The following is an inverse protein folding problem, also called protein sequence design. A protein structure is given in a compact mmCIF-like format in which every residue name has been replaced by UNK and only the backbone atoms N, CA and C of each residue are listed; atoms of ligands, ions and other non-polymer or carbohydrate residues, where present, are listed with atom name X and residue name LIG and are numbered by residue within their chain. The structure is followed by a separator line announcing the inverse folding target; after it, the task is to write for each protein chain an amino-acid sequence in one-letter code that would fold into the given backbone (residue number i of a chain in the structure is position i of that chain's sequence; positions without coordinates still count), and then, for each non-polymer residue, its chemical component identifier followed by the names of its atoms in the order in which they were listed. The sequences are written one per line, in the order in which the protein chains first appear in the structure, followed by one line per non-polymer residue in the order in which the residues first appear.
data_IF_703577339801
#
_entry.id   IF_703577339801
#
_cell.length_a   1.000
_cell.length_b   1.000
_cell.length_c   1.000
_cell.angle_alpha   90.00
_cell.angle_beta   90.00
_cell.angle_gamma   90.00
#
_symmetry.space_group_name_H-M   'P 1'
#
loop_
_entity.id
_entity.type
_entity.pdbx_description
1 polymer ?
#
# COMPACT_ATOMS: atom_id res chain seq x y z
N UNK A 1 0.28 24.66 -2.20
CA UNK A 1 -0.91 22.77 -2.19
C UNK A 1 -0.07 21.73 -2.62
N UNK A 2 0.46 21.03 -1.66
CA UNK A 2 1.21 19.57 -1.81
C UNK A 2 0.46 18.12 -2.07
N UNK A 3 -0.04 17.62 -2.80
CA UNK A 3 -0.83 16.61 -3.10
C UNK A 3 0.31 15.59 -3.36
N UNK A 4 -0.27 14.44 -2.88
CA UNK A 4 0.34 13.03 -2.89
C UNK A 4 -0.31 12.49 -3.72
N UNK A 5 -0.59 11.40 -4.87
CA UNK A 5 -1.70 10.70 -5.94
C UNK A 5 -0.58 9.28 -5.98
N UNK A 6 -1.27 8.34 -5.52
CA UNK A 6 -0.93 7.08 -5.93
C UNK A 6 -2.42 6.18 -6.68
N UNK A 7 -1.95 5.08 -7.27
CA UNK A 7 -2.56 4.53 -7.75
C UNK A 7 -3.10 2.80 -8.15
N UNK A 8 -3.69 2.03 -8.21
CA UNK A 8 -3.21 1.11 -8.91
C UNK A 8 -2.66 -0.23 -7.80
N UNK A 9 -3.70 -0.40 -6.77
CA UNK A 9 -3.72 -1.18 -5.29
C UNK A 9 -4.30 -2.42 -6.15
N UNK A 10 -2.97 -3.20 -6.76
CA UNK A 10 -3.47 -4.59 -7.26
C UNK A 10 -3.88 -6.18 -6.04
N UNK A 11 -4.35 -5.57 -5.09
CA UNK A 11 -4.17 -6.66 -4.14
C UNK A 11 -5.51 -7.83 -4.81
N UNK A 12 -6.13 -7.79 -5.62
CA UNK A 12 -6.49 -8.81 -6.29
C UNK A 12 -5.89 -10.14 -6.82
N UNK A 13 -4.61 -9.44 -7.14
CA UNK A 13 -3.46 -10.54 -7.74
C UNK A 13 -3.15 -11.59 -6.91
N UNK A 14 -3.88 -11.29 -5.67
CA UNK A 14 -3.46 -12.72 -4.37
C UNK A 14 -3.62 -13.45 -4.29
N UNK A 15 -4.49 -13.81 -5.51
CA UNK A 15 -5.00 -15.59 -5.38
C UNK A 15 -4.36 -16.56 -5.85
N UNK A 16 -2.95 -15.97 -6.52
CA UNK A 16 -1.94 -17.24 -6.70
C UNK A 16 -0.73 -16.67 -6.28
N UNK A 17 0.26 -17.54 -5.24
CA UNK A 17 1.06 -17.30 -4.97
C UNK A 17 1.67 -17.71 -3.47
N UNK A 18 2.82 -17.97 -2.62
CA UNK A 18 2.96 -18.27 -1.75
C UNK A 18 2.03 -17.39 -0.49
N UNK A 19 1.56 -18.10 0.76
CA UNK A 19 1.29 -17.20 1.79
C UNK A 19 1.84 -17.47 2.43
N UNK A 20 2.06 -16.34 3.08
CA UNK A 20 2.82 -16.08 4.73
C UNK A 20 2.53 -17.43 5.61
N UNK A 21 3.31 -18.05 6.29
CA UNK A 21 3.24 -18.89 7.56
C UNK A 21 2.71 -18.68 8.80
N UNK A 22 3.49 -16.97 8.82
CA UNK A 22 3.21 -16.41 10.68
C UNK A 22 1.44 -15.85 10.24
N UNK A 23 1.16 -15.30 8.59
CA UNK A 23 -0.53 -14.50 8.97
C UNK A 23 -1.30 -15.04 8.07
N UNK A 24 -0.86 -16.00 7.26
CA UNK A 24 -1.73 -16.62 6.64
C UNK A 24 -2.28 -15.94 5.11
N UNK A 25 -1.84 -14.95 5.41
CA UNK A 25 -2.08 -13.82 3.99
C UNK A 25 -0.81 -14.04 2.96
N UNK A 26 -1.79 -14.17 1.42
CA UNK A 26 -1.24 -13.82 0.65
C UNK A 26 0.28 -12.83 0.28
N UNK A 27 1.30 -13.33 0.37
CA UNK A 27 2.77 -12.33 0.73
C UNK A 27 2.08 -11.52 -0.52
N UNK A 28 1.66 -11.03 -1.73
CA UNK A 28 1.15 -10.08 -1.95
C UNK A 28 0.53 -8.97 -1.52
N UNK A 29 -0.20 -9.47 -0.50
CA UNK A 29 -1.08 -8.64 0.65
C UNK A 29 -0.01 -7.91 1.43
N UNK A 30 0.86 -8.48 1.98
CA UNK A 30 1.80 -8.09 2.76
C UNK A 30 2.86 -6.84 2.07
N UNK A 31 3.06 -7.46 0.52
CA UNK A 31 4.19 -5.95 -0.06
C UNK A 31 3.25 -4.68 0.08
N UNK A 32 1.92 -4.84 -0.10
CA UNK A 32 0.91 -3.67 -0.32
C UNK A 32 0.80 -3.36 0.85
N UNK A 33 0.50 -3.85 2.08
CA UNK A 33 0.15 -3.12 2.95
C UNK A 33 1.77 -2.65 3.50
N UNK A 34 2.36 -2.88 3.52
CA UNK A 34 4.00 -2.44 3.33
C UNK A 34 4.07 -1.28 2.89
N UNK A 35 3.81 -1.20 1.25
CA UNK A 35 3.68 0.00 0.44
C UNK A 35 2.90 1.19 0.86
N UNK A 36 1.64 0.77 1.41
CA UNK A 36 0.84 1.61 2.03
C UNK A 36 1.41 2.68 3.23
N UNK A 37 2.03 1.63 3.77
CA UNK A 37 2.66 2.16 5.14
C UNK A 37 3.55 3.26 4.96
N UNK A 38 4.34 3.03 3.51
CA UNK A 38 5.37 3.79 3.25
C UNK A 38 4.39 5.18 2.85
N UNK A 39 3.68 5.25 2.08
CA UNK A 39 3.35 6.03 1.16
C UNK A 39 2.20 6.98 2.36
N UNK A 40 1.93 6.40 3.46
CA UNK A 40 0.97 7.24 4.56
C UNK A 40 2.25 7.47 5.21
N UNK A 41 3.52 7.19 5.68
CA UNK A 41 4.64 8.04 6.36
C UNK A 41 4.76 9.09 5.81
N UNK A 42 5.57 8.88 4.07
CA UNK A 42 5.57 10.44 3.72
C UNK A 42 4.78 11.48 3.54
N UNK A 43 3.44 10.64 3.44
CA UNK A 43 2.25 11.93 3.01
C UNK A 43 2.13 12.60 4.60
N UNK A 44 2.86 12.31 5.92
CA UNK A 44 2.97 12.58 7.26
C UNK A 44 4.29 13.62 7.21
N UNK A 45 5.62 12.77 6.82
CA UNK A 45 6.49 13.53 7.21
C UNK A 45 6.36 14.62 5.90
N UNK A 46 5.82 14.71 4.57
CA UNK A 46 5.85 16.01 3.70
C UNK A 46 4.85 16.64 4.03
N UNK A 47 4.20 16.84 4.91
CA UNK A 47 3.15 17.18 5.53
C UNK A 47 1.59 17.70 4.09
N UNK A 48 1.86 16.84 3.46
CA UNK A 48 0.67 17.11 2.30
C UNK A 48 -1.03 17.85 2.80
N UNK A 49 -1.36 18.39 1.76
CA UNK A 49 -2.45 18.61 2.40
C UNK A 49 -3.62 17.75 1.74
N UNK A 50 -3.29 16.71 0.54
CA UNK A 50 -4.65 15.91 0.18
C UNK A 50 -3.69 15.20 -0.30
N UNK A 51 -4.26 13.43 -0.27
CA UNK A 51 -4.18 12.12 -0.93
C UNK A 51 -5.18 11.63 -1.20
N UNK A 52 -4.62 11.64 -2.81
CA UNK A 52 -5.51 10.99 -3.68
C UNK A 52 -5.20 9.54 -3.98
N UNK A 53 -6.51 8.95 -4.23
CA UNK A 53 -6.38 7.69 -4.96
C UNK A 53 -6.97 7.19 -5.74
N UNK A 54 -6.60 6.56 -7.13
CA UNK A 54 -7.45 6.61 -8.07
C UNK A 54 -6.38 5.20 -8.94
#
# INVERSE_FOLDING_TARGET
MKILHFADAHIDMANYGKHDPASGLPLRVLDFLKSLDTIVDTAIQQKVDMVIFA
#
